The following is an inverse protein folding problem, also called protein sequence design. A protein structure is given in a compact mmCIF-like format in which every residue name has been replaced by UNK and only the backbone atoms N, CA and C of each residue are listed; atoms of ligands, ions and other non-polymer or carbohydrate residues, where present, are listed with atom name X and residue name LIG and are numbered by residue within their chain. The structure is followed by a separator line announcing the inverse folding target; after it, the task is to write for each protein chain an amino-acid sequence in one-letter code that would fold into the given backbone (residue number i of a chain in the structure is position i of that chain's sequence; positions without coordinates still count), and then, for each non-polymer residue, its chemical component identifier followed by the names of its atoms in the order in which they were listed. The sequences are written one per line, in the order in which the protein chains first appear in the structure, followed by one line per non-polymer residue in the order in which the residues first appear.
data_IF_937190001204
#
_entry.id   IF_937190001204
#
_cell.length_a   1.000
_cell.length_b   1.000
_cell.length_c   1.000
_cell.angle_alpha   90.00
_cell.angle_beta   90.00
_cell.angle_gamma   90.00
#
_symmetry.space_group_name_H-M   'P 1'
#
loop_
_entity.id
_entity.type
_entity.pdbx_description
1 polymer ?
#
# COMPACT_ATOMS: atom_id res chain seq x y z
N UNK A 1 23.17 1.48 18.84
CA UNK A 1 22.87 2.20 18.25
C UNK A 1 22.13 2.98 19.56
N UNK A 2 21.84 4.57 19.63
CA UNK A 2 21.85 5.50 21.09
C UNK A 2 20.42 5.34 21.03
N UNK A 3 20.06 4.29 21.99
CA UNK A 3 18.53 4.50 22.32
C UNK A 3 17.49 5.80 22.56
N UNK A 4 18.19 6.97 23.38
CA UNK A 4 17.67 7.83 23.23
C UNK A 4 17.37 8.72 22.23
N UNK A 5 18.87 8.65 21.23
CA UNK A 5 19.00 9.71 19.86
C UNK A 5 17.66 8.83 19.20
N UNK A 6 17.21 7.65 19.35
CA UNK A 6 16.24 7.21 18.27
C UNK A 6 14.91 7.18 19.05
N UNK A 7 14.68 7.83 20.05
CA UNK A 7 13.09 7.66 20.80
C UNK A 7 13.18 9.24 20.23
N UNK A 8 14.17 9.96 20.40
CA UNK A 8 13.43 11.54 20.65
C UNK A 8 13.54 11.78 18.49
N UNK A 9 13.68 11.08 17.88
CA UNK A 9 13.50 10.72 16.49
C UNK A 9 12.76 10.23 15.95
N UNK A 10 11.79 9.32 16.71
CA UNK A 10 10.80 8.56 16.97
C UNK A 10 9.11 9.36 17.11
N UNK A 11 9.67 9.66 18.15
CA UNK A 11 8.77 11.20 18.62
C UNK A 11 8.60 12.05 17.74
N UNK A 12 9.74 12.84 17.02
CA UNK A 12 9.60 13.76 16.38
C UNK A 12 8.56 13.18 15.03
N UNK A 13 9.14 12.14 14.36
CA UNK A 13 8.61 11.96 13.31
C UNK A 13 6.68 11.49 13.75
N UNK A 14 6.37 10.78 14.76
CA UNK A 14 4.64 10.66 15.34
C UNK A 14 4.61 11.98 15.38
N UNK A 15 4.96 13.42 15.78
CA UNK A 15 4.16 14.48 16.14
C UNK A 15 3.99 15.53 14.83
N UNK A 16 5.18 15.02 13.87
CA UNK A 16 5.48 15.73 12.10
C UNK A 16 3.92 15.04 11.49
N UNK A 17 3.58 13.45 11.49
CA UNK A 17 2.95 12.79 10.58
C UNK A 17 1.52 12.66 11.68
N UNK A 18 0.72 13.64 11.13
CA UNK A 18 -0.54 13.17 12.05
C UNK A 18 -1.43 12.40 11.91
N UNK A 19 -1.17 11.67 10.48
CA UNK A 19 -1.55 10.14 10.22
C UNK A 19 -1.45 8.66 11.19
N UNK A 20 -0.43 8.48 11.92
CA UNK A 20 0.26 8.24 12.69
C UNK A 20 -0.49 7.94 14.46
N UNK A 21 -1.18 9.39 14.67
CA UNK A 21 -1.81 9.55 15.73
C UNK A 21 -3.71 9.59 15.73
N UNK A 22 -4.06 9.13 14.36
CA UNK A 22 -5.11 8.71 14.42
C UNK A 22 -5.58 7.33 15.12
N UNK A 23 -6.68 7.82 15.88
CA UNK A 23 -7.98 6.91 16.55
C UNK A 23 -9.21 7.15 15.86
N UNK A 24 -9.62 5.60 15.97
CA UNK A 24 -10.86 5.08 15.10
C UNK A 24 -12.17 4.61 16.81
N UNK A 25 -13.28 5.11 16.62
CA UNK A 25 -13.98 4.65 17.45
C UNK A 25 -14.98 4.16 16.97
N UNK A 26 -16.06 3.31 17.84
CA UNK A 26 -17.26 3.06 16.58
C UNK A 26 -18.05 3.66 17.38
N UNK A 27 -19.06 4.53 16.50
CA UNK A 27 -20.40 5.46 17.33
C UNK A 27 -21.20 4.44 18.13
N UNK A 28 -22.09 4.78 18.55
CA UNK A 28 -23.53 4.23 18.55
C UNK A 28 -24.72 3.58 17.81
N UNK A 29 -24.32 4.39 16.94
CA UNK A 29 -25.34 4.71 15.72
C UNK A 29 -24.66 3.48 14.88
N UNK A 30 -23.27 2.59 15.10
CA UNK A 30 -22.59 1.91 14.14
C UNK A 30 -21.86 2.25 13.60
N UNK A 31 -21.72 3.54 13.02
CA UNK A 31 -20.97 4.33 12.54
C UNK A 31 -19.16 3.95 13.07
N UNK A 32 -18.32 4.46 12.26
CA UNK A 32 -17.24 4.85 12.56
C UNK A 32 -16.51 6.21 12.86
N UNK A 33 -15.93 6.97 13.69
CA UNK A 33 -15.31 8.17 13.80
C UNK A 33 -13.92 8.06 13.44
N UNK A 34 -13.38 8.90 13.00
CA UNK A 34 -11.82 9.05 12.37
C UNK A 34 -11.58 10.43 13.01
N UNK A 35 -10.46 10.23 14.23
CA UNK A 35 -10.13 11.69 14.64
C UNK A 35 -8.50 11.52 14.97
N UNK A 36 -7.62 12.41 15.22
CA UNK A 36 -5.98 13.28 15.49
C UNK A 36 -6.49 13.01 16.77
N UNK A 37 -5.81 12.33 17.58
CA UNK A 37 -5.17 12.64 19.02
C UNK A 37 -4.61 13.71 19.04
N UNK A 38 -3.80 14.32 20.32
CA UNK A 38 -2.59 15.06 20.95
C UNK A 38 -1.84 14.72 20.59
N UNK A 39 -0.19 15.17 21.79
CA UNK A 39 0.79 14.61 21.50
C UNK A 39 1.18 13.73 22.51
N UNK A 40 0.16 13.37 23.55
CA UNK A 40 0.00 13.09 24.61
C UNK A 40 0.49 11.35 24.45
N UNK A 41 0.15 10.63 23.56
CA UNK A 41 -0.01 9.29 22.81
C UNK A 41 1.01 9.73 21.89
N UNK A 42 2.47 9.81 22.00
CA UNK A 42 3.80 9.63 21.50
C UNK A 42 4.13 8.51 21.45
N UNK A 43 4.79 8.09 20.31
CA UNK A 43 5.25 6.61 20.29
C UNK A 43 6.79 6.57 21.11
N UNK A 44 6.60 5.58 21.78
CA UNK A 44 7.98 4.78 22.69
C UNK A 44 8.25 3.89 22.61
N UNK A 45 9.78 3.77 22.32
CA UNK A 45 10.32 2.77 21.40
C UNK A 45 10.45 2.06 22.73
N UNK A 46 9.92 0.59 22.36
CA UNK A 46 10.00 -0.53 23.45
C UNK A 46 11.41 -1.36 23.16
N UNK A 47 11.98 -2.04 24.13
CA UNK A 47 13.23 -2.45 24.22
C UNK A 47 13.01 -3.73 24.75
N UNK A 48 13.51 -4.66 24.04
CA UNK A 48 13.65 -6.58 23.81
C UNK A 48 15.25 -6.80 24.03
N UNK A 49 15.72 -7.22 25.40
CA UNK A 49 17.03 -8.07 25.07
C UNK A 49 16.34 -9.32 25.15
N UNK A 50 17.30 -9.80 23.78
CA UNK A 50 17.74 -11.47 23.32
C UNK A 50 18.99 -11.29 23.13
N UNK A 51 20.04 -10.70 23.80
CA UNK A 51 21.40 -11.07 23.84
C UNK A 51 21.82 -12.45 24.53
N UNK A 52 20.73 -12.93 25.49
CA UNK A 52 21.24 -14.41 25.42
C UNK A 52 20.83 -15.57 24.97
N UNK A 53 19.88 -15.15 24.13
CA UNK A 53 18.95 -16.24 22.85
C UNK A 53 20.39 -17.00 21.69
N UNK A 54 20.45 -18.48 22.21
CA UNK A 54 21.10 -19.01 20.96
C UNK A 54 20.86 -18.81 19.68
N UNK A 55 21.55 -18.31 18.94
CA UNK A 55 21.82 -18.03 17.34
C UNK A 55 20.71 -18.56 16.53
N UNK A 56 20.55 -20.31 16.98
CA UNK A 56 19.45 -21.26 16.10
C UNK A 56 18.34 -20.84 16.49
N UNK A 57 17.78 -20.02 17.59
CA UNK A 57 16.58 -20.12 18.37
C UNK A 57 16.24 -18.28 17.81
N UNK A 58 17.24 -17.12 17.72
CA UNK A 58 17.23 -16.15 17.39
C UNK A 58 15.74 -15.66 16.39
N UNK A 59 15.80 -16.48 15.23
CA UNK A 59 14.49 -16.41 13.96
C UNK A 59 13.42 -16.60 14.34
N UNK A 60 12.96 -17.30 15.33
CA UNK A 60 11.95 -17.87 16.04
C UNK A 60 11.09 -16.57 17.29
N UNK A 61 12.94 -16.16 18.00
CA UNK A 61 12.09 -14.91 18.86
C UNK A 61 11.80 -13.85 18.12
N UNK A 62 12.62 -13.45 17.55
CA UNK A 62 12.22 -11.68 16.45
C UNK A 62 11.53 -12.54 15.91
N UNK A 63 10.29 -13.64 15.63
CA UNK A 63 9.40 -13.43 14.57
C UNK A 63 8.26 -13.65 15.93
N UNK A 64 8.50 -14.26 17.32
CA UNK A 64 7.63 -13.92 18.40
C UNK A 64 7.52 -12.82 19.01
N UNK A 65 8.62 -12.26 18.82
CA UNK A 65 8.60 -10.49 19.41
C UNK A 65 7.43 -9.45 18.51
N UNK A 66 7.80 -9.90 16.79
CA UNK A 66 7.31 -9.24 15.95
C UNK A 66 5.72 -9.68 16.08
N UNK A 67 5.18 -10.52 16.66
CA UNK A 67 3.85 -10.96 16.25
C UNK A 67 3.24 -10.18 17.56
N UNK A 68 3.81 -10.65 18.50
CA UNK A 68 3.26 -9.78 19.59
C UNK A 68 3.31 -8.16 19.78
N UNK A 69 3.87 -7.20 18.97
CA UNK A 69 4.24 -5.90 18.77
C UNK A 69 2.75 -5.41 17.54
N UNK A 70 3.09 -6.63 16.45
CA UNK A 70 1.54 -6.64 15.22
C UNK A 70 0.48 -6.73 16.39
N UNK A 71 0.22 -8.02 16.86
CA UNK A 71 -1.32 -7.68 17.94
C UNK A 71 -1.41 -6.73 18.69
N UNK A 72 -0.64 -6.04 19.16
CA UNK A 72 -0.77 -4.56 20.05
C UNK A 72 -1.09 -3.43 19.67
N UNK A 73 -1.37 -3.48 18.58
CA UNK A 73 -2.03 -2.12 17.54
C UNK A 73 -3.67 -1.93 18.50
N UNK A 74 -4.22 -1.06 18.95
CA UNK A 74 -5.21 -1.13 19.38
C UNK A 74 -5.79 0.35 18.45
N UNK A 75 -6.88 0.42 18.00
CA UNK A 75 -7.50 1.10 16.93
C UNK A 75 -8.11 2.66 17.56
N UNK A 76 -8.47 2.51 19.52
CA UNK A 76 -9.27 3.43 20.17
C UNK A 76 -8.07 4.24 21.12
N UNK A 77 -6.52 3.49 20.90
CA UNK A 77 -6.01 4.60 21.87
C UNK A 77 -5.02 5.67 21.11
N UNK A 78 -5.22 5.99 19.55
CA UNK A 78 -4.63 7.05 18.79
C UNK A 78 -3.07 7.13 19.08
N UNK A 79 -2.93 5.61 18.66
CA UNK A 79 -1.35 5.78 18.11
C UNK A 79 -1.19 4.51 17.37
N UNK A 80 -0.72 4.97 16.32
CA UNK A 80 -0.96 3.43 15.42
C UNK A 80 0.20 2.82 14.92
N UNK A 81 1.36 3.70 15.47
CA UNK A 81 2.58 3.56 15.38
C UNK A 81 3.32 2.55 16.45
N UNK A 82 3.71 1.59 16.45
CA UNK A 82 4.50 0.78 17.39
C UNK A 82 6.07 0.28 17.11
N UNK A 83 7.29 0.32 17.27
CA UNK A 83 8.53 0.28 17.23
C UNK A 83 8.70 -0.22 19.05
N UNK A 84 10.05 -1.26 18.45
CA UNK A 84 10.54 -2.28 19.21
C UNK A 84 12.16 -2.23 18.70
N UNK A 85 13.24 -2.14 19.51
CA UNK A 85 14.34 -2.19 19.50
C UNK A 85 14.75 -3.61 20.17
N UNK A 86 14.87 -4.52 19.59
CA UNK A 86 15.70 -6.03 19.86
C UNK A 86 17.41 -5.87 20.14
N UNK A 87 17.51 -6.11 21.24
CA UNK A 87 18.81 -5.95 21.71
C UNK A 87 19.95 -7.64 21.25
N UNK A 88 20.49 -8.17 20.65
CA UNK A 88 21.07 -9.15 20.43
C UNK A 88 21.94 -9.48 21.14
N UNK A 89 22.83 -8.64 21.87
CA UNK A 89 24.20 -8.86 22.08
C UNK A 89 24.78 -7.68 21.20
N UNK A 90 26.62 -7.64 22.18
CA UNK A 90 27.23 -6.58 21.29
C UNK A 90 27.88 -7.01 20.21
N UNK A 91 28.13 -8.63 19.64
CA UNK A 91 28.35 -8.72 18.31
C UNK A 91 27.46 -8.54 17.11
N UNK A 92 26.15 -8.89 17.92
CA UNK A 92 25.19 -9.19 16.60
C UNK A 92 24.09 -7.88 16.54
N UNK A 93 24.73 -6.95 17.74
CA UNK A 93 23.98 -5.80 17.28
C UNK A 93 22.73 -5.59 18.16
N UNK A 94 21.80 -4.71 16.78
CA UNK A 94 20.32 -4.70 17.30
C UNK A 94 19.41 -4.68 16.16
N UNK A 95 18.31 -4.75 16.17
CA UNK A 95 17.35 -5.08 14.83
C UNK A 95 16.02 -4.19 15.47
N UNK A 96 15.77 -3.05 14.76
CA UNK A 96 14.39 -2.01 14.90
C UNK A 96 13.41 -2.63 14.20
N UNK A 97 12.54 -3.12 14.73
CA UNK A 97 10.91 -3.24 14.44
C UNK A 97 10.02 -1.88 14.22
N UNK A 98 9.65 -1.44 13.17
CA UNK A 98 8.89 -0.63 12.97
C UNK A 98 7.36 -0.95 12.63
N UNK A 99 6.06 -1.15 13.28
CA UNK A 99 4.46 -1.18 12.93
C UNK A 99 3.88 -0.42 12.84
N UNK A 100 3.26 0.31 12.06
CA UNK A 100 2.30 0.69 11.82
C UNK A 100 0.98 0.35 11.23
N UNK A 101 0.10 0.29 11.83
CA UNK A 101 -1.76 -0.25 11.61
C UNK A 101 -1.97 0.40 9.76
N UNK A 102 -2.34 -0.05 9.08
CA UNK A 102 -2.75 0.02 7.61
C UNK A 102 -3.36 1.06 7.34
N UNK A 103 -4.05 1.25 7.91
CA UNK A 103 -5.01 2.70 7.82
C UNK A 103 -4.37 4.14 8.23
N UNK A 104 -3.18 4.30 8.46
CA UNK A 104 -1.90 5.27 9.12
C UNK A 104 -1.10 5.34 7.58
N UNK A 105 -0.63 4.05 7.16
CA UNK A 105 0.42 4.23 6.42
C UNK A 105 -0.40 3.70 4.80
N UNK A 106 0.51 3.67 3.71
CA UNK A 106 1.15 2.51 2.63
C UNK A 106 2.43 3.11 2.19
N UNK A 107 2.44 2.15 1.01
CA UNK A 107 4.12 2.03 0.77
C UNK A 107 4.94 2.68 0.03
N UNK A 108 4.33 4.39 -0.10
CA UNK A 108 5.38 5.36 -0.74
C UNK A 108 5.05 6.08 0.66
N UNK A 109 4.46 6.62 1.84
CA UNK A 109 4.95 6.54 3.26
C UNK A 109 5.90 5.56 3.87
N UNK A 110 5.72 5.07 3.76
CA UNK A 110 7.01 4.07 4.00
C UNK A 110 8.64 4.97 4.02
N UNK A 111 8.53 5.01 2.43
CA UNK A 111 9.87 5.89 2.01
C UNK A 111 9.97 7.12 3.10
N UNK A 112 8.51 7.79 3.26
CA UNK A 112 8.68 9.29 4.12
C UNK A 112 9.24 8.90 4.86
N UNK A 113 8.70 8.22 6.00
CA UNK A 113 9.00 7.75 7.50
C UNK A 113 10.01 6.98 7.72
N UNK A 114 10.74 6.35 6.85
CA UNK A 114 12.24 5.78 7.03
C UNK A 114 13.53 7.35 7.01
N UNK A 115 13.21 7.76 5.79
CA UNK A 115 14.12 9.47 5.67
C UNK A 115 13.74 10.12 6.87
N UNK A 116 12.75 10.60 7.29
CA UNK A 116 12.11 11.16 8.32
C UNK A 116 13.10 11.04 9.83
N UNK A 117 13.10 9.37 10.00
CA UNK A 117 13.41 8.77 11.02
C UNK A 117 14.87 8.92 11.32
N UNK A 118 15.73 8.01 9.62
CA UNK A 118 16.91 8.24 10.09
C UNK A 118 17.97 9.65 10.06
N UNK A 119 17.11 11.01 9.51
CA UNK A 119 17.61 12.33 9.44
C UNK A 119 17.28 12.51 10.45
N UNK A 120 16.48 11.92 11.54
CA UNK A 120 16.33 12.86 13.28
C UNK A 120 17.09 11.89 13.98
N UNK A 121 17.16 10.89 13.85
CA UNK A 121 18.59 9.96 14.24
C UNK A 121 19.53 10.69 14.43
N UNK A 122 20.36 11.01 13.13
CA UNK A 122 21.23 11.63 12.63
C UNK A 122 21.67 13.12 13.51
N UNK A 123 20.82 13.87 13.50
CA UNK A 123 20.41 14.85 14.30
C UNK A 123 20.69 15.17 15.90
N UNK A 124 19.60 14.16 16.39
CA UNK A 124 19.79 14.03 17.26
C UNK A 124 21.35 13.03 18.23
N UNK A 125 21.79 12.45 17.32
CA UNK A 125 22.99 12.15 17.99
C UNK A 125 23.95 13.09 17.72
N UNK A 126 23.92 14.10 16.79
CA UNK A 126 25.00 15.28 17.10
C UNK A 126 24.36 16.21 18.08
N UNK A 127 23.73 16.05 18.86
CA UNK A 127 23.06 16.75 19.85
C UNK A 127 22.35 18.09 19.46
N UNK A 128 21.64 18.22 17.97
CA UNK A 128 21.00 18.92 17.62
C UNK A 128 19.40 18.60 17.44
N UNK A 129 18.62 19.84 17.64
CA UNK A 129 16.89 19.53 17.75
C UNK A 129 16.73 18.90 16.45
N UNK A 130 15.96 17.76 16.78
CA UNK A 130 15.06 17.23 14.94
C UNK A 130 14.01 17.91 14.87
N UNK A 131 14.94 18.76 13.71
CA UNK A 131 13.68 19.37 12.93
C UNK A 131 13.63 18.43 11.48
N UNK A 132 12.39 18.19 10.85
CA UNK A 132 11.91 17.10 10.04
C UNK A 132 11.60 17.59 8.41
N UNK A 133 11.72 17.81 7.13
CA UNK A 133 11.09 18.83 6.02
C UNK A 133 9.88 19.63 6.47
N UNK A 134 9.55 20.39 5.90
CA UNK A 134 8.32 20.86 5.71
C UNK A 134 6.93 20.10 5.30
N UNK A 135 5.86 20.21 6.23
CA UNK A 135 4.85 19.21 5.49
C UNK A 135 4.13 19.67 4.56
N UNK A 136 3.43 18.53 3.76
CA UNK A 136 2.70 19.00 2.44
C UNK A 136 1.44 18.84 2.97
N UNK A 137 0.83 18.48 2.08
CA UNK A 137 -0.98 19.01 2.07
C UNK A 137 -1.09 17.73 3.32
N UNK A 138 -2.10 17.69 3.96
CA UNK A 138 -2.02 17.42 5.27
C UNK A 138 -3.15 16.20 4.99
N UNK A 139 -3.45 14.99 5.56
CA UNK A 139 -4.30 14.00 5.32
C UNK A 139 -5.86 14.46 5.61
N UNK A 140 -6.02 15.07 6.64
CA UNK A 140 -7.11 15.83 6.30
C UNK A 140 -7.76 17.15 5.59
N UNK A 141 -6.78 17.71 4.94
CA UNK A 141 -7.10 18.33 3.94
C UNK A 141 -7.12 17.71 2.79
N UNK A 142 -6.55 16.38 2.32
CA UNK A 142 -6.47 15.92 1.40
C UNK A 142 -8.53 15.26 1.14
N UNK A 143 -8.58 14.81 2.14
CA UNK A 143 -9.55 13.70 2.75
C UNK A 143 -10.97 14.70 2.55
N UNK A 144 -11.16 15.74 2.84
CA UNK A 144 -11.79 16.92 2.64
C UNK A 144 -12.05 17.41 1.25
N UNK A 145 -11.21 17.82 0.34
CA UNK A 145 -11.02 17.83 -0.78
C UNK A 145 -11.32 16.91 -1.68
N UNK A 146 -10.73 15.61 -1.26
CA UNK A 146 -11.55 14.23 -2.20
C UNK A 146 -12.86 13.89 -1.88
N UNK A 147 -13.58 14.36 -1.06
CA UNK A 147 -14.53 14.41 -0.26
C UNK A 147 -15.57 15.58 -1.52
N UNK A 148 -15.15 16.51 -1.59
CA UNK A 148 -15.73 17.63 -2.75
C UNK A 148 -15.30 17.32 -3.99
N UNK A 149 -14.16 16.60 -4.26
CA UNK A 149 -14.05 16.29 -5.57
C UNK A 149 -15.15 15.31 -6.40
N UNK A 150 -15.50 14.35 -4.93
CA UNK A 150 -16.35 13.15 -5.59
C UNK A 150 -17.82 13.93 -6.29
N UNK A 151 -17.87 15.14 -5.89
CA UNK A 151 -19.38 15.57 -6.23
C UNK A 151 -19.18 16.13 -7.46
N UNK A 152 -18.17 16.70 -7.87
CA UNK A 152 -17.08 17.33 -9.38
C UNK A 152 -18.19 16.56 -10.61
N UNK A 153 -18.62 17.34 -11.05
CA UNK A 153 -18.83 17.15 -13.18
C UNK A 153 -17.89 16.26 -13.25
N UNK A 154 -16.34 16.13 -13.25
CA UNK A 154 -15.81 15.74 -13.82
C UNK A 154 -15.77 14.23 -13.07
N UNK A 155 -15.80 13.81 -12.42
CA UNK A 155 -16.16 12.48 -11.53
C UNK A 155 -17.06 11.78 -12.03
N UNK A 156 -18.76 12.55 -12.21
CA UNK A 156 -19.94 12.40 -12.58
C UNK A 156 -19.27 11.75 -14.18
N UNK A 157 -18.67 12.37 -15.04
CA UNK A 157 -18.27 11.91 -16.74
C UNK A 157 -17.80 10.71 -16.37
N UNK A 158 -17.04 9.85 -15.36
CA UNK A 158 -16.57 9.03 -15.57
C UNK A 158 -17.40 7.93 -14.85
N UNK A 159 -18.87 7.79 -14.82
CA UNK A 159 -19.49 6.70 -14.47
C UNK A 159 -19.92 5.84 -15.42
N UNK A 160 -19.92 6.81 -16.66
CA UNK A 160 -20.45 5.62 -17.85
C UNK A 160 -19.43 5.25 -18.24
N UNK A 161 -17.90 5.17 -18.19
CA UNK A 161 -16.53 4.37 -17.96
C UNK A 161 -17.30 2.78 -17.27
N UNK A 162 -17.02 3.46 -16.23
CA UNK A 162 -17.02 2.34 -14.49
C UNK A 162 -18.24 1.83 -14.75
N UNK A 163 -19.40 1.74 -15.17
CA UNK A 163 -20.72 1.02 -15.50
C UNK A 163 -20.84 0.58 -16.69
N UNK A 164 -20.09 0.35 -17.96
CA UNK A 164 -20.20 0.19 -18.62
C UNK A 164 -19.90 -1.78 -18.85
N UNK A 165 -21.19 -2.35 -19.12
CA UNK A 165 -21.50 -3.96 -18.73
C UNK A 165 -20.14 -4.61 -19.34
N UNK A 166 -19.50 -4.61 -20.32
CA UNK A 166 -18.31 -4.83 -21.03
C UNK A 166 -17.07 -5.20 -19.90
N UNK A 167 -17.25 -4.32 -19.15
CA UNK A 167 -16.13 -3.80 -18.42
C UNK A 167 -16.06 -5.08 -17.03
N UNK A 168 -17.56 -5.16 -16.69
CA UNK A 168 -17.94 -5.52 -15.30
C UNK A 168 -17.87 -7.19 -15.06
N UNK A 169 -17.83 -7.74 -16.68
CA UNK A 169 -17.89 -9.22 -16.74
C UNK A 169 -16.49 -9.71 -17.29
N UNK A 170 -16.75 -10.90 -16.45
CA UNK A 170 -15.71 -11.67 -15.94
C UNK A 170 -15.83 -13.22 -15.43
N UNK A 171 -15.67 -14.45 -16.70
CA UNK A 171 -15.66 -15.76 -15.80
C UNK A 171 -15.03 -15.77 -14.09
N UNK A 172 -15.80 -16.30 -13.30
CA UNK A 172 -15.37 -16.86 -11.86
C UNK A 172 -13.95 -17.89 -12.16
N UNK A 173 -12.92 -17.66 -11.05
CA UNK A 173 -11.56 -18.44 -11.36
C UNK A 173 -12.35 -19.54 -10.34
N UNK A 174 -11.98 -20.32 -11.61
CA UNK A 174 -12.03 -22.59 -11.25
C UNK A 174 -11.68 -22.52 -9.41
N UNK A 175 -12.27 -23.35 -9.02
CA UNK A 175 -11.33 -23.47 -7.65
C UNK A 175 -11.82 -25.29 -7.11
N UNK A 176 -10.42 -25.84 -7.00
CA UNK A 176 -10.28 -27.34 -6.40
C UNK A 176 -11.20 -27.66 -5.87
N UNK A 177 -11.69 -26.82 -4.56
CA UNK A 177 -12.53 -27.60 -3.31
C UNK A 177 -13.99 -26.93 -3.76
N UNK A 178 -14.98 -27.49 -2.58
CA UNK A 178 -16.08 -26.89 -2.70
C UNK A 178 -16.55 -25.42 -1.68
N UNK A 179 -15.51 -24.92 -1.58
CA UNK A 179 -15.68 -23.39 -0.68
C UNK A 179 -15.70 -23.77 0.92
N UNK A 180 -15.64 -22.65 1.80
CA UNK A 180 -15.59 -22.40 2.89
C UNK A 180 -15.38 -21.10 3.52
N UNK A 181 -15.27 -20.89 4.71
CA UNK A 181 -14.81 -19.62 5.45
C UNK A 181 -13.27 -19.69 5.18
N UNK A 182 -12.73 -18.59 4.43
CA UNK A 182 -11.35 -18.55 3.91
C UNK A 182 -10.75 -17.75 5.32
N UNK A 183 -9.88 -17.74 6.09
CA UNK A 183 -9.18 -16.73 6.85
C UNK A 183 -7.49 -16.05 6.16
N UNK A 184 -7.10 -15.47 6.76
CA UNK A 184 -5.73 -15.11 6.37
C UNK A 184 -4.65 -16.57 7.11
N UNK A 185 -4.84 -17.37 8.27
CA UNK A 185 -4.37 -18.20 9.05
C UNK A 185 -4.40 -19.75 7.83
N UNK A 186 -5.45 -19.54 6.97
CA UNK A 186 -5.51 -20.64 5.98
C UNK A 186 -4.49 -20.19 4.54
N UNK A 187 -3.60 -19.03 4.82
CA UNK A 187 -2.95 -18.59 3.23
C UNK A 187 -1.84 -19.17 2.93
N UNK A 188 -1.69 -19.46 1.93
CA UNK A 188 -0.23 -20.13 1.68
C UNK A 188 0.52 -18.78 0.48
N UNK A 189 1.26 -18.85 0.49
CA UNK A 189 2.31 -18.41 -0.30
C UNK A 189 3.13 -19.22 -1.48
N UNK A 190 3.21 -18.71 -2.47
CA UNK A 190 3.65 -19.15 -3.89
C UNK A 190 4.75 -17.83 -4.33
N UNK A 191 6.12 -18.08 -3.99
CA UNK A 191 7.04 -17.43 -4.47
C UNK A 191 7.98 -18.14 -5.74
N UNK A 192 8.09 -17.36 -6.40
CA UNK A 192 9.00 -16.73 -7.95
C UNK A 192 9.69 -15.77 -7.75
N UNK A 193 10.68 -15.91 -8.52
CA UNK A 193 12.01 -14.80 -8.76
C UNK A 193 12.43 -15.23 -10.17
N UNK A 194 13.13 -13.96 -10.89
CA UNK A 194 13.52 -13.72 -11.99
C UNK A 194 14.95 -13.23 -11.61
N UNK A 195 16.10 -14.06 -12.20
CA UNK A 195 17.38 -13.82 -11.99
C UNK A 195 17.81 -12.32 -12.17
N UNK A 196 18.75 -11.81 -11.99
CA UNK A 196 18.78 -10.24 -12.28
C UNK A 196 19.17 -9.72 -13.67
N UNK A 197 19.48 -10.64 -14.49
CA UNK A 197 19.84 -10.59 -15.73
C UNK A 197 18.28 -10.21 -16.60
N UNK A 198 17.22 -11.43 -16.36
CA UNK A 198 16.28 -11.30 -16.76
C UNK A 198 15.67 -10.09 -15.69
N UNK A 199 15.43 -9.47 -14.70
CA UNK A 199 14.75 -8.63 -13.80
C UNK A 199 15.29 -7.03 -14.25
N UNK A 200 16.59 -7.21 -15.29
CA UNK A 200 17.02 -5.89 -16.03
C UNK A 200 16.17 -5.83 -17.04
N UNK A 201 15.94 -6.87 -18.11
CA UNK A 201 15.62 -7.15 -19.28
C UNK A 201 14.01 -6.47 -19.03
N UNK A 202 13.56 -7.16 -17.82
CA UNK A 202 11.92 -6.71 -17.76
C UNK A 202 11.87 -5.18 -17.43
N UNK A 203 12.82 -4.25 -16.77
CA UNK A 203 12.74 -3.03 -16.21
C UNK A 203 12.95 -2.09 -17.33
N UNK A 204 13.74 -2.60 -17.84
CA UNK A 204 14.53 -1.63 -18.74
C UNK A 204 14.41 -1.77 -20.17
N UNK A 205 14.75 -3.17 -20.81
CA UNK A 205 14.80 -3.15 -22.64
C UNK A 205 13.02 -3.64 -23.04
N UNK A 206 12.10 -4.32 -22.16
CA UNK A 206 10.83 -4.44 -22.64
C UNK A 206 9.97 -3.25 -22.51
N UNK A 207 10.00 -2.36 -21.36
CA UNK A 207 8.92 -0.89 -21.82
C UNK A 207 9.25 -0.51 -22.41
N UNK A 208 10.82 -0.46 -23.18
CA UNK A 208 11.26 0.80 -24.12
C UNK A 208 11.05 -0.18 -25.52
N UNK A 209 11.36 -1.30 -25.84
CA UNK A 209 10.84 -1.62 -27.13
C UNK A 209 9.69 -2.02 -27.34
N UNK A 210 8.55 -1.66 -26.50
CA UNK A 210 7.15 -2.24 -26.54
C UNK A 210 6.17 -0.33 -26.15
N UNK A 211 7.01 0.44 -26.21
CA UNK A 211 6.96 1.69 -25.60
C UNK A 211 5.31 1.36 -24.58
N UNK A 212 6.07 0.92 -23.29
CA UNK A 212 4.83 0.25 -22.50
C UNK A 212 5.26 0.49 -21.09
N UNK A 213 4.93 0.25 -20.47
CA UNK A 213 5.11 0.39 -18.52
C UNK A 213 5.27 -0.79 -18.13
N UNK A 214 6.19 -0.72 -16.94
CA UNK A 214 6.10 -2.53 -16.29
C UNK A 214 4.83 -2.98 -15.93
N UNK A 215 3.85 -2.36 -15.75
CA UNK A 215 2.89 -2.63 -15.14
C UNK A 215 2.09 -3.39 -16.60
N UNK A 216 1.95 -3.05 -17.43
CA UNK A 216 1.60 -3.23 -19.00
C UNK A 216 1.88 -4.54 -19.07
N UNK A 217 3.33 -4.78 -18.84
CA UNK A 217 3.91 -6.01 -19.13
C UNK A 217 3.90 -7.19 -17.99
N UNK A 218 3.91 -6.81 -17.00
CA UNK A 218 3.71 -7.50 -15.52
C UNK A 218 1.70 -8.40 -15.89
N UNK A 219 1.25 -7.34 -16.04
CA UNK A 219 -0.28 -7.94 -16.35
C UNK A 219 -0.36 -8.69 -17.56
N UNK A 220 0.17 -8.64 -18.49
CA UNK A 220 -0.08 -9.49 -19.85
C UNK A 220 0.71 -10.50 -19.40
N UNK A 221 1.85 -10.83 -18.16
CA UNK A 221 1.99 -12.56 -17.89
C UNK A 221 0.87 -12.81 -17.47
N UNK A 222 0.27 -12.08 -16.47
CA UNK A 222 -0.89 -12.39 -15.33
C UNK A 222 -2.13 -12.86 -16.27
N UNK A 223 -2.47 -12.37 -17.01
CA UNK A 223 -3.63 -12.11 -17.85
C UNK A 223 -3.24 -13.39 -18.42
N UNK A 224 -1.95 -13.43 -19.13
CA UNK A 224 -1.46 -14.48 -20.05
C UNK A 224 -1.66 -16.02 -19.36
N UNK A 225 -0.96 -16.72 -18.12
CA UNK A 225 -1.18 -17.50 -17.37
C UNK A 225 -2.29 -17.91 -17.09
N UNK A 226 -3.20 -16.90 -16.26
CA UNK A 226 -4.69 -17.02 -15.80
C UNK A 226 -5.44 -17.35 -16.87
N UNK A 227 -5.72 -16.38 -17.92
CA UNK A 227 -6.81 -16.92 -19.05
C UNK A 227 -6.43 -18.14 -19.83
N UNK A 228 -5.01 -18.90 -19.79
CA UNK A 228 -4.55 -20.15 -19.94
C UNK A 228 -5.30 -20.99 -19.54
N UNK A 229 -5.09 -20.82 -17.97
CA UNK A 229 -5.58 -21.67 -16.81
C UNK A 229 -6.74 -22.23 -16.78
N UNK A 230 -7.52 -20.62 -17.02
CA UNK A 230 -9.04 -20.72 -16.96
C UNK A 230 -9.98 -21.22 -18.20
N UNK A 231 -9.16 -21.59 -19.52
CA UNK A 231 -9.55 -21.59 -20.73
C UNK A 231 -10.34 -20.59 -20.82
N UNK A 232 -10.83 -19.83 -20.58
CA UNK A 232 -11.71 -18.18 -20.92
C UNK A 232 -10.85 -16.99 -21.46
N UNK A 233 -10.96 -15.93 -22.67
CA UNK A 233 -10.25 -15.19 -22.72
C UNK A 233 -10.16 -14.00 -21.88
N UNK A 234 -10.75 -13.61 -20.88
CA UNK A 234 -11.62 -12.54 -20.22
C UNK A 234 -10.84 -12.79 -18.54
N UNK A 235 -10.06 -12.09 -17.93
CA UNK A 235 -9.56 -11.90 -16.80
C UNK A 235 -9.84 -10.63 -15.72
N UNK A 236 -10.50 -10.58 -14.69
CA UNK A 236 -11.19 -9.17 -13.84
C UNK A 236 -10.24 -9.41 -12.73
N UNK A 237 -8.96 -8.27 -12.77
CA UNK A 237 -7.91 -7.79 -11.16
C UNK A 237 -8.45 -6.87 -10.79
N UNK A 238 -8.25 -6.71 -9.93
CA UNK A 238 -8.41 -5.65 -8.73
C UNK A 238 -6.94 -4.92 -8.91
N UNK A 239 -6.55 -3.77 -9.30
CA UNK A 239 -5.50 -2.94 -9.20
C UNK A 239 -5.15 -2.25 -8.32
N UNK A 240 -4.55 -2.35 -7.52
CA UNK A 240 -3.77 -1.26 -6.59
C UNK A 240 -3.06 0.00 -7.01
N UNK A 241 -3.58 0.94 -6.93
CA UNK A 241 -2.64 2.51 -7.26
C UNK A 241 -2.15 3.23 -5.93
N UNK A 242 -0.73 3.93 -5.79
CA UNK A 242 -0.64 4.56 -5.07
C UNK A 242 -1.78 5.75 -4.48
N UNK A 243 -2.82 6.09 -5.46
CA UNK A 243 -3.69 7.22 -5.10
C UNK A 243 -3.28 8.51 -4.73
N UNK A 244 -2.36 8.78 -5.00
CA UNK A 244 -1.93 10.43 -5.13
C UNK A 244 -2.03 11.29 -6.71
N UNK A 245 -2.85 10.76 -7.68
CA UNK A 245 -2.92 11.60 -8.76
C UNK A 245 -3.13 12.84 -8.03
N UNK A 246 -2.64 13.77 -8.88
CA UNK A 246 -3.22 14.87 -9.32
C UNK A 246 -4.87 15.51 -9.65
N UNK A 247 -5.91 15.75 -8.36
CA UNK A 247 -7.03 15.56 -8.98
C UNK A 247 -7.47 17.55 -8.74
N UNK A 248 -6.85 18.20 -8.14
CA UNK A 248 -6.36 19.68 -7.72
C UNK A 248 -5.04 20.24 -7.48
N UNK A 249 -4.81 22.07 -7.92
CA UNK A 249 -3.61 22.08 -8.13
C UNK A 249 -2.77 22.42 -6.79
N UNK A 250 -3.74 22.61 -5.62
CA UNK A 250 -3.32 22.87 -4.37
C UNK A 250 -3.31 22.06 -3.41
N UNK A 251 -3.15 20.75 -3.92
CA UNK A 251 -2.80 19.12 -3.21
C UNK A 251 -1.52 18.90 -3.40
N UNK A 252 -0.52 19.11 -2.34
CA UNK A 252 0.90 18.45 -2.66
C UNK A 252 0.62 16.92 -1.55
N UNK A 253 1.11 15.64 -2.13
CA UNK A 253 1.07 14.68 -1.51
C UNK A 253 1.95 14.07 -1.13
N UNK A 254 3.28 14.85 -1.96
CA UNK A 254 4.76 14.46 -1.72
C UNK A 254 5.43 13.63 -0.97
N UNK A 255 5.14 14.46 0.67
CA UNK A 255 5.68 13.60 1.91
C UNK A 255 3.91 13.57 2.92
N UNK A 256 3.06 13.60 2.35
CA UNK A 256 2.05 12.97 3.14
C UNK A 256 2.30 11.81 3.30
N UNK A 257 1.98 11.22 4.86
CA UNK A 257 1.72 10.04 5.09
C UNK A 257 0.54 9.75 5.55
N UNK A 258 -0.15 8.35 5.05
CA UNK A 258 -1.38 8.05 5.62
C UNK A 258 -1.71 6.68 4.06
N UNK A 259 -2.83 6.22 4.37
CA UNK A 259 -3.46 5.43 3.71
C UNK A 259 -4.02 6.05 2.39
N UNK A 260 -3.71 5.73 1.15
CA UNK A 260 -3.87 7.12 -0.25
C UNK A 260 -4.27 5.65 -1.43
N UNK A 261 -3.99 4.76 -1.11
CA UNK A 261 -4.10 3.40 -2.30
C UNK A 261 -5.79 3.64 -2.57
N UNK A 262 -5.34 3.87 -3.87
CA UNK A 262 -6.17 3.65 -5.15
C UNK A 262 -6.77 1.43 -4.86
N UNK A 263 -8.34 1.56 -4.89
CA UNK A 263 -8.21 0.19 -5.36
C UNK A 263 -9.46 0.34 -6.71
N UNK A 264 -9.56 -0.26 -7.68
CA UNK A 264 -10.45 -0.20 -8.74
C UNK A 264 -10.24 -1.35 -10.11
N UNK A 265 -11.36 -2.11 -10.12
CA UNK A 265 -11.39 -3.32 -11.15
C UNK A 265 -11.21 -2.90 -12.52
N UNK A 266 -10.65 -3.85 -13.24
CA UNK A 266 -9.96 -3.81 -14.41
C UNK A 266 -10.31 -4.99 -15.16
N UNK A 267 -11.03 -5.16 -16.38
CA UNK A 267 -11.26 -6.35 -16.98
C UNK A 267 -9.79 -6.46 -18.50
N UNK A 268 -9.30 -7.39 -17.96
CA UNK A 268 -8.22 -7.49 -19.45
C UNK A 268 -8.93 -8.70 -20.18
N UNK A 269 -8.86 -8.28 -21.92
CA UNK A 269 -9.81 -9.15 -22.75
C UNK A 269 -8.55 -9.53 -23.72
N UNK A 270 -8.41 -10.85 -23.80
CA UNK A 270 -7.17 -11.13 -24.68
C UNK A 270 -7.38 -12.07 -26.22
N UNK A 271 -8.82 -12.41 -26.22
CA UNK A 271 -9.70 -13.01 -27.23
C UNK A 271 -8.94 -12.32 -28.62
N UNK A 272 -8.76 -11.02 -29.10
CA UNK A 272 -8.38 -10.70 -30.30
C UNK A 272 -7.20 -10.81 -30.85
N UNK A 273 -6.19 -11.74 -30.43
CA UNK A 273 -4.96 -12.27 -30.81
C UNK A 273 -4.43 -13.32 -29.97
N UNK A 274 -3.61 -13.96 -31.11
CA UNK A 274 -3.12 -15.45 -30.36
C UNK A 274 -1.57 -14.64 -30.08
N UNK A 275 -1.02 -13.71 -30.66
CA UNK A 275 0.30 -13.44 -29.97
C UNK A 275 0.53 -12.63 -28.95
N UNK A 276 1.59 -12.91 -28.24
CA UNK A 276 1.99 -12.13 -27.05
C UNK A 276 2.10 -10.61 -27.43
N UNK A 277 2.85 -10.38 -28.38
CA UNK A 277 2.74 -8.73 -28.33
C UNK A 277 1.32 -8.11 -28.80
N UNK A 278 0.69 -8.93 -29.52
CA UNK A 278 -1.18 -8.75 -29.70
C UNK A 278 -1.51 -8.17 -28.05
N UNK A 279 -1.29 -9.30 -27.27
CA UNK A 279 -1.87 -9.40 -25.62
C UNK A 279 -0.80 -8.02 -25.18
N UNK A 280 -0.32 -8.04 -25.35
CA UNK A 280 0.69 -6.95 -24.48
C UNK A 280 0.28 -5.46 -25.42
N UNK A 281 -0.25 -5.51 -26.34
CA UNK A 281 -0.99 -4.18 -26.76
C UNK A 281 -2.91 -3.94 -26.33
N UNK A 282 -2.86 -5.29 -26.17
CA UNK A 282 -4.45 -5.45 -25.68
C UNK A 282 -4.98 -4.81 -24.37
N UNK A 283 -3.43 -5.10 -23.46
CA UNK A 283 -3.54 -5.03 -22.25
C UNK A 283 -3.40 -3.63 -21.93
N UNK A 284 -1.80 -3.12 -22.27
CA UNK A 284 -1.74 -1.54 -22.17
C UNK A 284 -3.04 -0.98 -23.13
N UNK A 285 -3.56 -1.19 -24.13
CA UNK A 285 -4.60 0.02 -24.83
C UNK A 285 -5.84 -0.14 -23.79
N UNK A 286 -5.70 -1.12 -22.28
CA UNK A 286 -7.14 -1.26 -21.77
C UNK A 286 -6.69 -0.49 -20.45
N UNK A 287 -5.35 -0.41 -20.26
CA UNK A 287 -5.08 0.07 -18.62
C UNK A 287 -4.57 2.03 -19.40
N UNK A 288 -4.50 2.23 -20.55
CA UNK A 288 -4.60 3.75 -21.24
C UNK A 288 -5.71 4.39 -21.05
N UNK A 289 -7.00 3.43 -20.81
CA UNK A 289 -7.92 4.14 -21.41
C UNK A 289 -8.99 4.25 -20.01
N UNK A 290 -8.15 3.74 -19.13
CA UNK A 290 -8.66 4.24 -17.49
C UNK A 290 -8.54 5.67 -17.25
N UNK A 291 -9.82 6.73 -16.79
CA UNK A 291 -9.56 7.36 -16.19
C UNK A 291 -9.15 7.85 -15.02
N UNK A 292 -7.97 8.74 -14.70
CA UNK A 292 -7.12 9.11 -13.91
C UNK A 292 -6.45 7.47 -12.90
N UNK A 293 -6.03 7.01 -13.81
CA UNK A 293 -5.19 5.63 -12.90
C UNK A 293 -6.65 5.11 -11.84
N UNK A 294 -7.63 5.27 -12.21
CA UNK A 294 -8.94 4.32 -11.70
C UNK A 294 -9.03 5.10 -10.30
N UNK A 295 -8.48 6.48 -9.90
CA UNK A 295 -9.44 7.37 -8.76
C UNK A 295 -10.63 7.33 -8.72
N UNK A 296 -11.83 8.00 -9.93
CA UNK A 296 -12.95 7.96 -9.61
C UNK A 296 -13.72 6.75 -9.69
N UNK A 297 -13.25 5.35 -9.69
CA UNK A 297 -13.90 4.44 -9.13
C UNK A 297 -14.23 4.29 -7.66
N UNK A 298 -13.52 4.37 -6.74
CA UNK A 298 -13.36 4.73 -5.22
C UNK A 298 -14.44 5.33 -4.91
N UNK A 299 -14.33 6.88 -5.35
CA UNK A 299 -15.02 8.09 -4.98
C UNK A 299 -16.99 7.66 -5.52
N UNK A 300 -16.73 6.91 -6.83
CA UNK A 300 -18.54 6.96 -7.22
C UNK A 300 -18.81 5.78 -6.41
N UNK A 301 -17.94 4.93 -6.29
CA UNK A 301 -18.45 3.85 -5.31
C UNK A 301 -18.62 4.13 -3.86
N UNK A 302 -17.91 4.46 -3.20
CA UNK A 302 -17.57 4.86 -1.95
C UNK A 302 -18.22 5.98 -1.31
N UNK A 303 -18.12 7.09 -1.71
CA UNK A 303 -18.39 9.08 -1.41
C UNK A 303 -19.71 9.31 -2.30
N UNK A 304 -19.94 8.69 -3.74
CA UNK A 304 -21.09 9.07 -4.37
C UNK A 304 -22.66 8.56 -3.04
N UNK A 305 -23.13 9.34 -3.75
CA UNK A 305 -24.84 8.72 -2.72
C UNK A 305 -26.01 8.79 -3.78
N UNK A 306 -26.15 8.01 -4.53
CA UNK A 306 -26.91 8.06 -5.99
C UNK A 306 -27.11 6.39 -6.05
N UNK A 307 -28.20 6.18 -6.99
CA UNK A 307 -28.88 4.62 -7.21
C UNK A 307 -27.57 3.99 -8.07
N UNK A 308 -26.69 4.86 -9.23
CA UNK A 308 -25.39 4.15 -9.71
C UNK A 308 -24.11 3.87 -8.79
N UNK A 309 -24.08 4.52 -7.91
CA UNK A 309 -22.93 3.95 -6.83
C UNK A 309 -23.44 2.68 -5.99
N UNK A 310 -24.79 2.42 -5.68
CA UNK A 310 -25.25 1.28 -5.20
C UNK A 310 -25.16 0.28 -6.26
N UNK A 311 -25.46 0.41 -7.38
CA UNK A 311 -25.05 -0.90 -8.27
C UNK A 311 -23.57 -0.90 -8.05
N UNK A 312 -22.71 0.25 -8.15
CA UNK A 312 -21.23 -0.46 -8.00
C UNK A 312 -21.01 -1.09 -7.18
N UNK A 313 -21.62 -0.45 -5.71
CA UNK A 313 -21.47 -1.33 -4.47
C UNK A 313 -21.83 -3.03 -4.01
N UNK A 314 -22.86 -3.21 -5.19
CA UNK A 314 -23.29 -4.74 -5.26
C UNK A 314 -22.50 -5.21 -5.87
N UNK A 315 -21.81 -4.36 -6.87
CA UNK A 315 -20.57 -5.75 -7.73
C UNK A 315 -19.39 -6.46 -7.40
N UNK A 316 -19.54 -7.53 -7.53
CA UNK A 316 -18.50 -8.73 -6.78
C UNK A 316 -17.48 -7.92 -7.05
N UNK A 317 -16.08 -7.54 -6.16
CA UNK A 317 -15.05 -7.70 -6.46
C UNK A 317 -14.19 -8.97 -6.93
N UNK A 318 -13.17 -8.41 -7.74
CA UNK A 318 -11.98 -9.32 -8.43
C UNK A 318 -11.60 -10.05 -7.74
N UNK A 319 -11.42 -11.68 -8.21
CA UNK A 319 -11.13 -12.94 -7.47
C UNK A 319 -9.37 -12.63 -7.43
N UNK A 320 -8.82 -11.96 -8.16
CA UNK A 320 -7.26 -11.47 -8.25
C UNK A 320 -6.73 -10.22 -7.80
N UNK A 321 -5.95 -9.85 -7.05
CA UNK A 321 -5.63 -9.04 -6.69
C UNK A 321 -4.13 -8.48 -7.39
N UNK A 322 -3.50 -7.36 -7.56
CA UNK A 322 -2.55 -6.98 -8.28
C UNK A 322 -1.66 -5.84 -8.18
N UNK A 323 -0.87 -6.21 -7.60
CA UNK A 323 0.16 -4.74 -6.55
C UNK A 323 1.51 -5.05 -7.21
N UNK A 324 1.90 -3.79 -7.85
CA UNK A 324 3.36 -3.63 -7.71
C UNK A 324 4.18 -2.66 -7.27
N UNK A 325 4.80 -2.79 -6.58
CA UNK A 325 5.34 -2.24 -5.05
C UNK A 325 6.88 -1.42 -5.94
N UNK A 326 7.11 -1.78 -7.16
CA UNK A 326 8.34 -0.61 -7.77
C UNK A 326 9.48 -1.45 -7.08
N UNK A 327 10.83 -0.53 -7.37
CA UNK A 327 12.29 -1.05 -6.97
C UNK A 327 12.17 -0.25 -5.29
N UNK A 328 12.52 -1.18 -4.50
CA UNK A 328 13.24 -0.69 -2.88
C UNK A 328 14.26 -0.49 -3.53
N UNK A 329 14.89 0.64 -3.37
CA UNK A 329 16.47 0.79 -2.93
C UNK A 329 16.76 0.46 -1.59
N UNK A 330 17.56 -0.31 -1.61
CA UNK A 330 17.98 -0.63 -0.35
C UNK A 330 19.10 0.64 0.57
N UNK A 331 18.68 1.51 1.11
CA UNK A 331 19.61 2.89 1.88
C UNK A 331 19.35 1.75 2.83
N UNK A 332 20.42 1.33 2.65
CA UNK A 332 21.68 0.41 3.76
C UNK A 332 22.78 0.40 2.92
N UNK A 333 23.91 2.25 3.55
CA UNK A 333 25.16 2.40 3.11
C UNK A 333 26.17 1.45 3.11
N UNK A 334 26.84 1.34 1.59
CA UNK A 334 27.96 1.04 1.31
C UNK A 334 28.63 2.34 1.95
N UNK A 335 29.10 2.05 2.98
CA UNK A 335 30.39 2.90 3.47
C UNK A 335 31.48 1.77 3.63
N UNK A 336 32.33 1.68 2.44
CA UNK A 336 33.39 1.09 2.53
C UNK A 336 34.32 2.11 3.07
#
# INVERSE_FOLDING_TARGET
VDVPCLEAALRAVVAHHDTLRLRFTRRQDGTWHQEFTGLESLARLEQVDLSSVPEAELPTALESGASRIHASHRLDEGLLLRAALFHLGAERGSRLLLSVHHLGVDGVSWRTLLEDLGAGYVQSRQGRPVALPPRSTSFKTWASKLSDFARSEDVARERKYWLEEGRLEAPALPRDGAGGATSVASSRTVEVSLDEVQTRLLLQETPAAWRAHINDVLLTAVAESLTHWMGQPRLRVELEGHGREPFSEDVDLSRTVGWLTTLYPVTLDVSGTTSLGGRLRAVRDSLRRLPRKGLGYGLLRHLADDEQSQHLRALPRAQVLFNYLGQFHQSAGDDS
#
